data_IF_959583300741
#
_entry.id   IF_959583300741
#
_cell.length_a   1.000
_cell.length_b   1.000
_cell.length_c   1.000
_cell.angle_alpha   90.00
_cell.angle_beta   90.00
_cell.angle_gamma   90.00
#
_symmetry.space_group_name_H-M   'P 1'
#
loop_
_entity.id
_entity.type
_entity.pdbx_description
1 polymer ?
#
# COMPACT_ATOMS: atom_id res chain seq x y z
N UNK A 1 -18.54 -21.41 -10.62
CA UNK A 1 -19.17 -19.90 -11.20
C UNK A 1 -17.52 -18.84 -10.99
N UNK A 2 -17.30 -18.06 -11.76
CA UNK A 2 -15.95 -16.75 -11.00
C UNK A 2 -16.84 -15.73 -10.60
N UNK A 3 -16.40 -15.77 -9.26
CA UNK A 3 -17.30 -14.53 -8.87
C UNK A 3 -16.73 -13.19 -9.43
N UNK A 4 -17.56 -12.47 -10.19
CA UNK A 4 -16.70 -11.01 -10.12
C UNK A 4 -16.75 -10.40 -9.00
N UNK A 5 -15.48 -9.80 -8.65
CA UNK A 5 -14.74 -9.31 -7.61
C UNK A 5 -14.97 -7.94 -8.56
N UNK A 6 -16.06 -7.90 -7.78
CA UNK A 6 -15.98 -5.98 -8.12
C UNK A 6 -14.72 -5.37 -7.58
N UNK A 7 -14.43 -4.15 -8.06
CA UNK A 7 -13.47 -3.13 -7.80
C UNK A 7 -13.02 -3.08 -6.30
N UNK A 8 -11.82 -3.17 -5.51
CA UNK A 8 -11.80 -3.10 -4.40
C UNK A 8 -11.39 -1.74 -3.98
N UNK A 9 -11.60 -1.22 -2.93
CA UNK A 9 -11.47 -0.12 -2.73
C UNK A 9 -10.61 -0.13 -1.07
N UNK A 10 -9.61 0.75 -1.37
CA UNK A 10 -8.40 0.39 0.12
C UNK A 10 -7.97 2.41 0.08
N UNK A 11 -8.51 2.69 1.69
CA UNK A 11 -7.55 4.15 1.83
C UNK A 11 -6.32 3.43 2.45
N UNK A 12 -4.91 3.81 1.63
CA UNK A 12 -4.18 3.84 1.93
C UNK A 12 -3.56 5.14 2.37
N UNK A 13 -2.53 4.47 3.66
CA UNK A 13 -1.45 5.63 3.96
C UNK A 13 0.02 5.33 4.44
N UNK A 14 0.83 6.14 4.59
CA UNK A 14 1.89 5.70 4.62
C UNK A 14 3.18 7.06 4.64
N UNK A 15 4.23 6.27 5.36
CA UNK A 15 5.87 7.39 5.19
C UNK A 15 6.56 6.84 4.60
N UNK A 16 7.18 8.10 3.80
CA UNK A 16 8.49 7.68 3.13
C UNK A 16 9.99 8.33 3.81
N UNK A 17 10.57 7.66 4.48
CA UNK A 17 11.82 7.71 5.11
C UNK A 17 12.96 8.04 4.18
N UNK A 18 14.04 9.29 4.06
CA UNK A 18 15.39 9.52 3.29
C UNK A 18 16.50 8.81 4.39
N UNK A 19 16.84 7.54 4.52
CA UNK A 19 17.82 6.96 5.17
C UNK A 19 19.14 8.02 4.50
N UNK A 20 19.68 8.25 3.37
CA UNK A 20 20.42 9.04 2.75
C UNK A 20 19.52 10.14 1.76
N UNK A 21 20.57 10.96 1.16
CA UNK A 21 19.82 11.63 -0.26
C UNK A 21 19.82 11.14 -1.56
N UNK A 22 19.73 9.39 -1.65
CA UNK A 22 20.12 8.62 -2.78
C UNK A 22 19.13 7.35 -2.33
N UNK A 23 18.70 6.68 -1.17
CA UNK A 23 18.20 5.70 -0.66
C UNK A 23 17.14 6.28 0.58
N UNK A 24 15.46 5.68 -0.32
CA UNK A 24 14.58 6.08 0.85
C UNK A 24 13.50 4.44 1.09
N UNK A 25 13.62 4.25 2.12
CA UNK A 25 12.67 3.70 2.62
C UNK A 25 11.04 4.07 3.02
N UNK A 26 10.37 3.15 2.65
CA UNK A 26 8.27 3.49 2.86
C UNK A 26 7.75 2.28 3.96
N UNK A 27 7.14 2.23 4.36
CA UNK A 27 6.14 1.84 5.39
C UNK A 27 4.78 2.52 4.76
N UNK A 28 3.73 1.59 4.24
CA UNK A 28 2.27 1.93 3.83
C UNK A 28 1.62 1.02 4.68
N UNK A 29 0.03 1.55 5.21
CA UNK A 29 -0.93 0.31 5.96
C UNK A 29 -1.99 1.04 4.99
N UNK A 30 -3.28 0.22 4.84
CA UNK A 30 -4.41 0.46 4.03
C UNK A 30 -5.45 -0.51 4.83
N UNK A 31 -6.76 0.33 4.67
CA UNK A 31 -7.79 -0.65 5.23
C UNK A 31 -8.93 -0.46 3.85
N UNK A 32 -9.61 -1.34 3.28
CA UNK A 32 -10.72 -1.64 2.21
C UNK A 32 -11.96 -0.93 3.44
N UNK A 33 -12.24 -0.22 2.37
CA UNK A 33 -13.59 0.88 2.09
C UNK A 33 -14.62 0.27 1.47
N UNK A 34 -14.93 -0.95 1.17
CA UNK A 34 -16.05 -2.15 0.83
C UNK A 34 -15.93 -3.36 0.78
N UNK A 35 -17.42 -3.87 0.47
CA UNK A 35 -17.20 -5.32 0.92
C UNK A 35 -16.17 -5.98 0.34
N UNK A 36 -15.99 -5.98 -0.84
CA UNK A 36 -14.74 -6.51 -1.95
C UNK A 36 -13.30 -6.47 -1.21
N UNK A 37 -13.22 -5.35 -0.31
CA UNK A 37 -11.80 -5.28 0.34
C UNK A 37 -12.39 -4.83 1.56
N UNK A 38 -12.64 -6.39 2.53
CA UNK A 38 -12.96 -6.66 3.88
C UNK A 38 -11.35 -6.85 4.82
N UNK A 39 -10.53 -6.39 4.35
CA UNK A 39 -8.94 -6.60 4.28
C UNK A 39 -8.52 -5.97 5.34
N UNK A 40 -7.14 -5.72 5.44
CA UNK A 40 -6.20 -5.17 5.80
C UNK A 40 -5.03 -4.86 5.07
N UNK A 41 -4.47 -4.12 4.52
CA UNK A 41 -3.04 -4.47 3.53
C UNK A 41 -2.16 -3.79 4.56
N UNK A 42 -0.89 -4.50 4.30
CA UNK A 42 0.59 -3.73 4.94
C UNK A 42 1.60 -3.99 4.18
N UNK A 43 2.57 -3.06 3.63
CA UNK A 43 3.74 -3.11 2.87
C UNK A 43 4.81 -2.22 3.24
N UNK A 44 6.10 -2.53 2.98
CA UNK A 44 7.35 -2.13 2.84
C UNK A 44 7.45 -1.64 1.57
N UNK A 45 8.64 -0.86 1.41
CA UNK A 45 9.62 -0.43 0.23
C UNK A 45 10.38 0.18 0.37
N UNK A 46 11.09 0.56 -0.62
CA UNK A 46 12.19 1.07 -0.59
C UNK A 46 12.46 1.98 -2.40
N UNK A 47 13.32 2.79 -2.41
CA UNK A 47 13.74 3.66 -3.72
C UNK A 47 14.95 3.77 -3.69
N UNK A 48 16.15 3.84 -4.63
CA UNK A 48 17.07 3.91 -5.13
C UNK A 48 17.17 5.48 -5.99
N UNK A 49 17.75 6.34 -5.97
CA UNK A 49 18.05 7.68 -7.18
C UNK A 49 19.53 7.36 -7.78
N UNK A 50 20.00 7.61 -8.83
CA UNK A 50 21.02 7.87 -9.50
C UNK A 50 21.20 8.96 -9.92
#
# INVERSE_FOLDING_TARGET
MAQASGPRHYAVGGLVYFITKDFGADIRAGVGLNQQANDFLAGTGFAVRF
#
